data_IF_062984711362
#
_entry.id   IF_062984711362
#
_cell.length_a   1.000
_cell.length_b   1.000
_cell.length_c   1.000
_cell.angle_alpha   90.00
_cell.angle_beta   90.00
_cell.angle_gamma   90.00
#
_symmetry.space_group_name_H-M   'P 1'
#
loop_
_entity.id
_entity.type
_entity.pdbx_description
1 polymer ?
#
# COMPACT_ATOMS: atom_id res chain seq x y z
N UNK A 1 -74.32 16.46 -42.40
CA UNK A 1 -73.26 16.50 -41.96
C UNK A 1 -72.96 15.63 -40.62
N UNK A 2 -72.18 14.88 -40.03
CA UNK A 2 -71.45 14.41 -39.63
C UNK A 2 -72.15 13.68 -38.00
N UNK A 3 -72.43 12.10 -38.11
CA UNK A 3 -70.90 11.24 -37.14
C UNK A 3 -71.93 11.40 -35.51
N UNK A 4 -72.31 10.76 -34.86
CA UNK A 4 -71.41 8.91 -34.82
C UNK A 4 -72.50 8.38 -33.66
N UNK A 5 -72.65 7.02 -33.90
CA UNK A 5 -73.24 6.11 -33.14
C UNK A 5 -72.85 6.17 -32.07
N UNK A 6 -73.28 6.13 -30.67
CA UNK A 6 -72.99 5.64 -29.50
C UNK A 6 -73.20 4.12 -29.22
N UNK A 7 -72.13 2.50 -29.68
CA UNK A 7 -72.50 1.81 -29.13
C UNK A 7 -71.93 1.42 -28.13
N UNK A 8 -72.65 0.69 -27.26
CA UNK A 8 -72.56 0.24 -25.98
C UNK A 8 -71.07 -0.51 -26.03
N UNK A 9 -70.04 -0.48 -25.35
CA UNK A 9 -69.36 -1.48 -25.72
C UNK A 9 -68.91 -1.63 -23.74
N UNK A 10 -69.52 -2.73 -23.43
CA UNK A 10 -69.02 -3.17 -21.62
C UNK A 10 -67.69 -4.05 -22.14
N UNK A 11 -66.46 -3.15 -21.49
CA UNK A 11 -65.27 -3.97 -21.28
C UNK A 11 -65.04 -4.00 -19.61
N UNK A 12 -65.69 -5.51 -19.60
CA UNK A 12 -65.12 -6.48 -18.33
C UNK A 12 -63.49 -6.33 -18.38
N UNK A 13 -62.97 -6.12 -17.01
CA UNK A 13 -61.34 -6.77 -17.38
C UNK A 13 -61.10 -8.12 -16.95
N UNK A 14 -61.19 -8.42 -17.92
CA UNK A 14 -61.01 -10.67 -18.50
C UNK A 14 -59.69 -10.56 -17.95
N UNK A 15 -59.85 -11.13 -16.96
CA UNK A 15 -58.29 -11.46 -16.08
C UNK A 15 -58.03 -12.59 -17.41
N UNK A 16 -57.14 -12.40 -18.26
CA UNK A 16 -56.82 -13.63 -19.28
C UNK A 16 -55.27 -13.34 -19.54
N UNK A 17 -54.93 -14.05 -18.97
CA UNK A 17 -53.21 -14.22 -19.28
C UNK A 17 -52.46 -13.66 -20.36
N UNK A 18 -52.08 -12.28 -19.23
CA UNK A 18 -51.03 -12.23 -19.74
C UNK A 18 -49.52 -12.50 -18.73
N UNK A 19 -49.28 -13.65 -19.55
CA UNK A 19 -47.83 -14.35 -18.78
C UNK A 19 -47.11 -13.41 -19.85
N UNK A 20 -46.41 -12.19 -18.85
CA UNK A 20 -45.19 -11.98 -19.83
C UNK A 20 -44.40 -12.30 -19.89
N UNK A 21 -44.13 -13.10 -21.26
CA UNK A 21 -42.98 -14.02 -21.55
C UNK A 21 -41.25 -12.68 -21.57
N UNK A 22 -41.35 -12.99 -20.01
CA UNK A 22 -39.73 -12.40 -20.19
C UNK A 22 -39.41 -13.78 -20.29
N UNK A 23 -38.41 -13.41 -21.87
CA UNK A 23 -37.20 -13.88 -22.17
C UNK A 23 -36.67 -13.92 -21.34
N UNK A 24 -36.78 -14.74 -19.99
CA UNK A 24 -34.96 -14.99 -19.37
C UNK A 24 -33.64 -15.02 -20.21
N UNK A 25 -32.89 -14.72 -20.15
CA UNK A 25 -31.74 -14.75 -21.05
C UNK A 25 -30.80 -15.95 -20.31
N UNK A 26 -31.58 -17.12 -20.05
CA UNK A 26 -31.25 -18.04 -19.43
C UNK A 26 -30.38 -18.49 -17.77
N UNK A 27 -29.86 -17.12 -17.72
CA UNK A 27 -29.69 -16.76 -16.49
C UNK A 27 -30.41 -16.59 -15.02
N UNK A 28 -30.55 -18.05 -14.16
CA UNK A 28 -31.02 -18.08 -13.15
C UNK A 28 -30.37 -17.02 -12.33
N UNK A 29 -31.56 -16.62 -11.08
CA UNK A 29 -30.86 -15.91 -9.53
C UNK A 29 -29.80 -16.74 -9.07
N UNK A 30 -29.89 -18.04 -9.00
CA UNK A 30 -28.79 -19.39 -8.73
C UNK A 30 -27.37 -19.09 -9.46
N UNK A 31 -27.57 -18.56 -10.66
CA UNK A 31 -26.44 -18.72 -11.72
C UNK A 31 -25.46 -17.28 -11.20
N UNK A 32 -26.03 -16.03 -10.81
CA UNK A 32 -25.95 -14.93 -10.29
C UNK A 32 -25.07 -15.16 -8.75
N UNK A 33 -25.93 -15.70 -8.01
CA UNK A 33 -25.43 -16.06 -6.58
C UNK A 33 -24.24 -16.96 -6.55
N UNK A 34 -24.35 -18.02 -7.56
CA UNK A 34 -22.81 -18.80 -7.64
C UNK A 34 -22.09 -17.44 -8.53
N UNK A 35 -22.15 -17.08 -9.37
CA UNK A 35 -20.98 -15.91 -9.80
C UNK A 35 -20.38 -15.25 -8.68
N UNK A 36 -21.14 -14.94 -7.90
CA UNK A 36 -21.33 -13.49 -6.62
C UNK A 36 -20.03 -14.04 -6.13
N UNK A 37 -20.29 -15.53 -5.50
CA UNK A 37 -19.40 -16.31 -4.48
C UNK A 37 -17.91 -16.47 -5.18
N UNK A 38 -18.02 -16.85 -6.55
CA UNK A 38 -16.96 -17.45 -6.80
C UNK A 38 -15.81 -16.12 -6.97
N UNK A 39 -16.67 -15.08 -7.38
CA UNK A 39 -15.93 -13.48 -7.44
C UNK A 39 -15.57 -13.37 -5.51
N UNK A 40 -16.38 -13.39 -4.89
CA UNK A 40 -16.06 -13.05 -3.76
C UNK A 40 -14.72 -14.09 -3.52
N UNK A 41 -14.94 -15.22 -3.51
CA UNK A 41 -13.88 -15.93 -3.19
C UNK A 41 -12.44 -15.95 -3.86
N UNK A 42 -12.28 -15.51 -5.10
CA UNK A 42 -11.13 -15.00 -5.87
C UNK A 42 -10.53 -13.95 -5.22
N UNK A 43 -11.27 -12.93 -4.81
CA UNK A 43 -10.91 -11.57 -4.72
C UNK A 43 -10.22 -11.65 -3.32
N UNK A 44 -10.76 -12.55 -1.98
CA UNK A 44 -10.85 -12.85 -1.00
C UNK A 44 -9.00 -13.35 -0.65
N UNK A 45 -8.72 -14.47 -2.12
CA UNK A 45 -7.15 -14.93 -2.05
C UNK A 45 -6.50 -14.20 -2.80
N UNK A 46 -6.88 -13.37 -3.90
CA UNK A 46 -5.83 -12.18 -4.34
C UNK A 46 -5.40 -11.19 -3.13
N UNK A 47 -6.50 -10.54 -2.42
CA UNK A 47 -6.47 -10.05 -0.94
C UNK A 47 -5.48 -10.64 -0.05
N UNK A 48 -5.55 -11.42 0.14
CA UNK A 48 -4.72 -12.21 1.37
C UNK A 48 -3.35 -12.31 0.24
N UNK A 49 -2.98 -12.76 -0.90
CA UNK A 49 -1.53 -12.85 -1.54
C UNK A 49 -0.94 -10.98 -1.91
N UNK A 50 -1.93 -10.37 -1.37
CA UNK A 50 -1.23 -8.77 -1.72
C UNK A 50 -0.92 -8.46 -0.52
N UNK A 51 -1.38 -9.01 0.91
CA UNK A 51 -0.95 -8.72 2.25
C UNK A 51 0.35 -9.15 2.62
N UNK A 52 0.26 -10.55 2.15
CA UNK A 52 1.51 -11.26 2.17
C UNK A 52 2.55 -10.38 1.41
N UNK A 53 2.84 -9.91 0.12
CA UNK A 53 3.39 -9.53 -0.50
C UNK A 53 3.38 -8.34 -0.02
N UNK A 54 3.04 -7.22 0.79
CA UNK A 54 3.00 -5.84 1.43
C UNK A 54 4.11 -6.42 2.72
N UNK A 55 3.63 -7.05 3.01
CA UNK A 55 4.59 -7.71 4.30
C UNK A 55 5.86 -7.97 4.25
N UNK A 56 6.02 -9.15 3.12
CA UNK A 56 7.24 -9.34 2.60
C UNK A 56 8.08 -7.89 2.18
N UNK A 57 7.33 -7.02 1.39
CA UNK A 57 8.35 -5.94 0.66
C UNK A 57 8.92 -5.20 1.99
N UNK A 58 7.87 -5.16 3.04
CA UNK A 58 8.01 -3.82 4.13
C UNK A 58 8.89 -4.61 4.85
N UNK A 59 9.26 -5.89 4.96
CA UNK A 59 10.06 -6.13 5.76
C UNK A 59 11.77 -6.18 5.07
N UNK A 60 11.80 -6.29 4.04
CA UNK A 60 12.93 -6.36 3.08
C UNK A 60 13.37 -5.06 3.21
N UNK A 61 12.48 -3.93 3.04
CA UNK A 61 12.82 -2.26 3.20
C UNK A 61 13.42 -1.90 4.04
N UNK A 62 12.72 -2.40 5.33
CA UNK A 62 13.45 -2.38 6.80
C UNK A 62 14.70 -2.87 6.72
N UNK A 63 14.87 -4.02 6.76
CA UNK A 63 16.56 -4.44 6.52
C UNK A 63 16.87 -3.61 5.66
N UNK A 64 16.97 -3.31 4.72
CA UNK A 64 17.58 -2.60 4.10
C UNK A 64 18.51 -1.16 4.40
N UNK A 65 16.77 -0.68 5.22
CA UNK A 65 17.40 0.66 6.03
C UNK A 65 18.19 0.39 7.22
N UNK A 66 17.89 -0.57 7.92
CA UNK A 66 18.42 -1.05 8.66
C UNK A 66 19.93 -1.67 8.50
N UNK A 67 20.22 -1.83 7.44
CA UNK A 67 21.81 -2.18 7.48
C UNK A 67 22.27 -1.15 6.62
N UNK A 68 21.39 0.40 5.96
CA UNK A 68 22.46 1.16 5.79
C UNK A 68 22.34 2.34 6.66
N UNK A 69 21.61 2.40 8.06
CA UNK A 69 21.98 3.18 8.73
C UNK A 69 23.15 2.66 9.49
N UNK A 70 23.37 0.93 9.87
CA UNK A 70 24.44 0.54 10.35
C UNK A 70 25.60 1.07 9.51
N UNK A 71 25.84 0.85 8.73
CA UNK A 71 27.16 1.62 7.53
C UNK A 71 27.09 3.19 7.85
N UNK A 72 26.37 3.93 7.76
CA UNK A 72 26.08 5.28 8.10
C UNK A 72 27.03 5.41 9.62
N UNK A 73 26.13 4.52 10.63
CA UNK A 73 26.58 4.79 11.85
C UNK A 73 28.06 4.97 11.83
N UNK A 74 28.61 3.76 11.31
CA UNK A 74 29.92 2.92 11.72
C UNK A 74 30.85 4.20 10.83
N UNK A 75 30.55 4.55 9.68
CA UNK A 75 31.33 5.67 9.42
C UNK A 75 31.90 7.06 10.21
N UNK A 76 30.44 7.34 11.16
CA UNK A 76 30.22 8.52 11.78
C UNK A 76 31.19 8.40 12.99
N UNK A 77 30.98 6.90 13.57
CA UNK A 77 31.84 7.06 14.79
C UNK A 77 33.59 6.34 14.23
N UNK A 78 33.61 5.72 12.89
CA UNK A 78 35.11 6.04 12.24
C UNK A 78 35.89 7.57 12.29
N UNK A 79 34.91 8.30 11.32
CA UNK A 79 35.08 9.65 11.61
C UNK A 79 35.52 10.73 12.22
N UNK A 80 34.85 10.46 13.55
CA UNK A 80 34.63 10.94 15.04
C UNK A 80 36.07 10.30 15.93
N UNK A 81 36.00 9.21 15.61
CA UNK A 81 37.60 8.37 16.43
C UNK A 81 38.85 9.20 15.88
N UNK A 82 38.57 9.32 13.99
CA UNK A 82 39.71 9.79 13.49
C UNK A 82 39.93 11.69 14.29
N UNK A 83 38.47 12.18 14.11
CA UNK A 83 38.99 13.72 14.19
C UNK A 83 39.58 13.91 15.55
N UNK A 84 39.32 12.84 17.07
CA UNK A 84 39.89 13.00 18.09
C UNK A 84 41.15 12.47 18.48
N UNK A 85 41.75 11.68 16.99
CA UNK A 85 43.17 11.57 17.12
C UNK A 85 44.00 12.71 16.68
N UNK A 86 43.69 13.25 15.68
CA UNK A 86 43.98 14.82 15.31
C UNK A 86 44.08 15.74 15.79
N UNK A 87 43.05 16.03 17.10
CA UNK A 87 43.00 16.51 18.01
C UNK A 87 44.13 16.43 18.97
N UNK A 88 43.93 14.99 19.80
CA UNK A 88 45.07 14.55 20.46
C UNK A 88 46.99 15.08 19.95
N UNK A 89 47.00 14.60 18.70
CA UNK A 89 48.73 14.97 18.07
C UNK A 89 48.41 16.20 17.96
N UNK A 90 47.88 16.94 17.74
CA UNK A 90 48.15 18.29 17.95
C UNK A 90 48.12 19.10 19.04
N UNK A 91 47.24 18.35 20.08
CA UNK A 91 47.45 19.00 21.20
C UNK A 91 48.60 18.60 22.24
N UNK A 92 49.02 17.54 21.56
CA UNK A 92 50.24 16.94 22.12
C UNK A 92 51.38 17.17 21.49
N UNK A 93 51.57 18.10 20.38
CA UNK A 93 52.82 18.71 19.66
C UNK A 93 52.70 20.07 20.22
N UNK A 94 51.52 20.81 20.25
CA UNK A 94 51.72 22.41 21.51
C UNK A 94 52.09 22.05 22.99
N UNK A 95 51.84 21.09 23.27
CA UNK A 95 52.16 21.08 24.53
C UNK A 95 54.12 21.02 24.56
N UNK A 96 54.33 19.65 23.71
CA UNK A 96 55.90 19.80 23.59
C UNK A 96 56.80 20.77 23.20
N UNK A 97 55.97 21.51 22.25
CA UNK A 97 56.61 22.63 21.75
C UNK A 97 56.88 23.87 22.98
N UNK A 98 55.78 23.98 23.97
CA UNK A 98 56.18 24.92 25.30
C UNK A 98 56.65 23.95 26.02
N UNK A 99 57.06 22.95 26.05
CA UNK A 99 58.22 22.60 27.28
C UNK A 99 59.32 22.35 26.35
N UNK A 100 59.84 22.63 25.53
CA UNK A 100 60.81 22.67 25.08
C UNK A 100 61.62 24.20 25.08
N UNK A 101 60.23 25.04 25.02
CA UNK A 101 60.73 26.60 25.12
C UNK A 101 60.65 27.06 26.41
N UNK A 102 60.53 25.98 27.18
CA UNK A 102 60.51 26.77 28.84
C UNK A 102 61.97 26.38 29.08
N UNK A 103 62.81 25.40 28.35
CA UNK A 103 64.21 24.29 28.62
C UNK A 103 64.85 25.05 27.87
N UNK A 104 65.16 25.88 27.10
CA UNK A 104 65.57 26.62 25.83
C UNK A 104 66.27 28.27 26.77
N UNK A 105 65.50 28.95 27.98
CA UNK A 105 64.85 30.08 28.15
C UNK A 105 64.51 30.37 29.65
N UNK A 106 65.28 29.48 30.75
CA UNK A 106 65.04 29.63 31.88
C UNK A 106 66.93 28.93 32.39
#
# INVERSE_FOLDING_TARGET
>A
MASSGRAEHSWSPNYGRHMDENHSNGVTNEDMAISLLQTQMELSLIREDFQDQLRELHQTVNQHLDAMNLEIWWWCCWAADLSSFFVDDLCNRLLNSRKQCKQTHG
#
